data_IF_540549520341
#
_entry.id   IF_540549520341
#
_cell.length_a   1.000
_cell.length_b   1.000
_cell.length_c   1.000
_cell.angle_alpha   90.00
_cell.angle_beta   90.00
_cell.angle_gamma   90.00
#
_symmetry.space_group_name_H-M   'P 1'
#
loop_
_entity.id
_entity.type
_entity.pdbx_description
1 polymer ?
#
# COMPACT_ATOMS: atom_id res chain seq x y z
N UNK A 1 28.80 -4.92 2.90
CA UNK A 1 27.54 -5.33 2.84
C UNK A 1 26.72 -5.78 4.13
N UNK A 2 24.99 -4.80 4.28
CA UNK A 2 24.66 -5.36 5.46
C UNK A 2 23.63 -6.70 5.80
N UNK A 3 25.03 -7.76 6.43
CA UNK A 3 24.11 -8.96 6.84
C UNK A 3 22.85 -9.66 7.21
N UNK A 4 22.44 -8.59 7.44
CA UNK A 4 20.58 -8.26 8.09
C UNK A 4 19.80 -7.84 7.20
N UNK A 5 20.07 -7.63 5.94
CA UNK A 5 18.65 -6.78 5.06
C UNK A 5 17.62 -8.09 4.76
N UNK A 6 16.84 -7.62 5.30
CA UNK A 6 14.99 -8.31 5.41
C UNK A 6 14.43 -7.46 4.21
N UNK A 7 14.58 -7.92 3.00
CA UNK A 7 13.27 -7.09 2.21
C UNK A 7 12.21 -7.41 2.25
N UNK A 8 12.02 -8.75 2.47
CA UNK A 8 10.62 -9.14 2.80
C UNK A 8 9.54 -8.31 3.74
N UNK A 9 10.39 -8.22 4.94
CA UNK A 9 9.78 -6.87 6.32
C UNK A 9 10.05 -5.14 5.45
N UNK A 10 10.84 -4.88 4.44
CA UNK A 10 10.69 -3.74 4.17
C UNK A 10 9.30 -3.69 2.77
N UNK A 11 9.34 -4.84 2.05
CA UNK A 11 7.72 -4.78 1.39
C UNK A 11 6.73 -5.22 1.87
N UNK A 12 6.90 -5.68 3.26
CA UNK A 12 5.35 -6.23 3.23
C UNK A 12 4.15 -5.61 3.36
N UNK A 13 4.29 -4.28 3.43
CA UNK A 13 2.94 -3.23 4.05
C UNK A 13 3.24 -2.15 1.94
N UNK A 14 3.71 -2.86 1.09
CA UNK A 14 3.84 -2.11 -0.20
C UNK A 14 2.94 -2.85 -0.67
N UNK A 15 2.13 -1.92 -1.83
CA UNK A 15 1.06 -2.72 -2.56
C UNK A 15 1.46 -3.48 -4.07
N UNK A 16 0.76 -4.22 -4.36
CA UNK A 16 1.27 -4.59 -5.28
C UNK A 16 1.67 -3.81 -6.61
N UNK A 17 1.94 -3.93 -7.80
CA UNK A 17 2.57 -2.81 -8.41
C UNK A 17 3.46 -1.79 -8.39
N UNK A 18 4.04 -1.97 -6.67
CA UNK A 18 5.18 -1.01 -6.29
C UNK A 18 6.22 -1.47 -7.59
N UNK A 19 6.61 -0.23 -8.26
CA UNK A 19 8.07 -0.72 -8.74
C UNK A 19 9.67 -1.07 -8.28
N UNK A 20 10.05 -1.80 -8.87
CA UNK A 20 11.29 -1.99 -8.48
C UNK A 20 12.51 -2.63 -9.46
N UNK A 21 13.49 -3.06 -9.29
CA UNK A 21 14.15 -3.59 -10.38
C UNK A 21 15.12 -4.74 -9.98
N UNK A 22 15.30 -5.41 -11.10
CA UNK A 22 16.52 -6.91 -11.06
C UNK A 22 17.26 -6.41 -12.27
N UNK A 23 18.75 -6.60 -11.70
CA UNK A 23 19.88 -6.41 -12.95
C UNK A 23 19.10 -8.03 -13.84
N UNK A 24 18.80 -8.83 -13.83
CA UNK A 24 18.44 -9.41 -14.32
C UNK A 24 16.99 -9.95 -15.24
N UNK A 25 15.89 -8.66 -14.51
CA UNK A 25 15.13 -8.83 -15.11
C UNK A 25 14.52 -7.40 -16.04
N UNK A 26 15.30 -6.56 -15.57
CA UNK A 26 15.13 -5.37 -15.43
C UNK A 26 13.76 -4.29 -15.14
N UNK A 27 13.33 -3.73 -14.87
CA UNK A 27 12.43 -3.31 -14.24
C UNK A 27 11.40 -4.27 -13.94
N UNK A 28 10.59 -4.12 -12.77
CA UNK A 28 10.04 -5.77 -12.60
C UNK A 28 8.35 -4.75 -11.34
N UNK A 29 7.43 -5.17 -11.29
CA UNK A 29 6.79 -4.89 -10.12
C UNK A 29 6.61 -6.18 -8.30
N UNK A 30 6.52 -5.52 -7.92
CA UNK A 30 5.78 -6.36 -6.55
C UNK A 30 4.29 -7.01 -6.87
N UNK A 31 4.64 -8.05 -6.59
CA UNK A 31 2.87 -8.73 -6.79
C UNK A 31 2.73 -8.83 -5.42
N UNK A 32 3.52 -9.61 -4.57
CA UNK A 32 3.13 -9.66 -3.02
C UNK A 32 3.98 -10.46 -2.45
N UNK A 33 3.78 -9.90 -0.96
CA UNK A 33 4.74 -10.33 0.45
C UNK A 33 4.31 -11.47 0.74
N UNK A 34 4.63 -12.83 1.11
CA UNK A 34 3.80 -14.33 1.89
C UNK A 34 4.27 -13.51 3.44
N UNK A 35 3.47 -13.49 4.41
CA UNK A 35 3.96 -13.54 5.89
C UNK A 35 3.82 -14.70 6.16
N UNK A 36 4.91 -15.38 6.81
CA UNK A 36 5.03 -16.93 7.20
C UNK A 36 4.03 -16.50 8.53
N UNK A 37 3.12 -16.38 9.24
CA UNK A 37 2.59 -16.64 9.96
C UNK A 37 2.31 -17.89 9.91
N UNK A 38 2.15 -18.24 11.63
CA UNK A 38 2.16 -19.96 12.05
C UNK A 38 1.01 -20.51 11.33
N UNK A 39 0.72 -20.54 9.92
CA UNK A 39 -0.36 -21.44 9.44
C UNK A 39 0.18 -22.37 8.81
N UNK A 40 -0.02 -23.73 9.45
CA UNK A 40 -0.18 -25.36 8.73
C UNK A 40 -0.10 -25.28 7.16
N UNK A 41 -0.44 -23.79 6.71
CA UNK A 41 -0.67 -24.41 5.30
C UNK A 41 0.38 -23.93 3.69
N UNK A 42 1.12 -22.75 4.65
CA UNK A 42 2.14 -22.03 3.81
C UNK A 42 2.97 -23.53 2.85
N UNK A 43 3.13 -23.42 1.75
CA UNK A 43 3.92 -24.55 1.25
C UNK A 43 5.64 -23.81 1.66
N UNK A 44 6.49 -24.79 1.65
CA UNK A 44 8.18 -24.77 1.99
C UNK A 44 8.39 -24.01 0.97
N UNK A 45 7.84 -23.75 -0.70
CA UNK A 45 8.52 -22.66 -1.36
C UNK A 45 8.41 -21.26 -0.95
N UNK A 46 6.91 -20.98 -0.42
CA UNK A 46 6.90 -19.64 0.19
C UNK A 46 7.76 -19.24 1.42
N UNK A 47 7.97 -20.16 2.26
CA UNK A 47 9.13 -19.99 3.70
C UNK A 47 10.30 -19.82 2.79
N UNK A 48 10.63 -19.79 1.71
CA UNK A 48 11.86 -19.66 1.22
C UNK A 48 11.77 -18.09 0.26
N UNK A 49 10.95 -18.36 -0.49
CA UNK A 49 10.58 -17.10 -1.44
C UNK A 49 9.59 -16.32 -1.21
N UNK A 50 9.61 -15.85 -0.32
CA UNK A 50 8.07 -14.84 0.00
C UNK A 50 8.23 -13.83 -0.49
N UNK A 51 9.00 -13.13 -1.64
CA UNK A 51 8.50 -12.15 -2.42
C UNK A 51 8.80 -12.74 -3.73
N UNK A 52 6.57 -12.26 -4.13
CA UNK A 52 6.46 -12.63 -5.61
C UNK A 52 6.34 -11.28 -6.42
N UNK A 53 7.63 -11.38 -7.37
CA UNK A 53 7.33 -10.06 -8.09
C UNK A 53 6.18 -10.37 -9.78
N UNK A 54 6.52 -9.67 -10.77
CA UNK A 54 5.37 -9.56 -11.84
C UNK A 54 6.29 -8.97 -12.69
N UNK A 55 7.12 -9.63 -13.71
CA UNK A 55 7.80 -9.49 -15.13
C UNK A 55 7.07 -8.47 -16.07
N UNK A 56 7.79 -7.84 -16.88
CA UNK A 56 7.00 -7.08 -18.04
C UNK A 56 6.62 -8.31 -18.83
N UNK A 57 6.19 -8.99 -19.07
CA UNK A 57 5.47 -10.07 -19.61
C UNK A 57 4.15 -10.53 -19.15
N UNK A 58 3.94 -10.16 -17.67
CA UNK A 58 2.93 -10.64 -16.73
C UNK A 58 3.54 -11.95 -16.26
N UNK A 59 4.95 -12.98 -16.51
CA UNK A 59 5.05 -13.99 -15.65
C UNK A 59 5.34 -13.74 -14.33
N UNK A 60 5.40 -14.83 -13.68
CA UNK A 60 5.92 -14.24 -11.99
C UNK A 60 7.30 -15.02 -11.88
N UNK A 61 7.74 -14.19 -11.01
CA UNK A 61 9.26 -15.05 -10.64
C UNK A 61 9.07 -15.06 -8.94
N UNK A 62 10.29 -15.39 -7.67
CA UNK A 62 10.11 -15.57 -6.43
C UNK A 62 11.26 -15.10 -6.35
N UNK A 63 11.54 -14.47 -4.88
CA UNK A 63 12.56 -13.77 -4.23
C UNK A 63 12.78 -14.08 -2.84
N UNK A 64 14.19 -14.71 -2.35
CA UNK A 64 14.03 -15.16 -1.04
C UNK A 64 13.97 -13.33 -0.46
N UNK A 65 13.54 -13.56 0.93
CA UNK A 65 13.50 -12.79 2.20
C UNK A 65 14.79 -11.51 1.82
N UNK A 66 15.94 -11.81 1.55
CA UNK A 66 17.06 -11.14 1.37
C UNK A 66 16.92 -10.56 0.29
N UNK A 67 16.16 -10.52 -0.91
CA UNK A 67 15.99 -10.38 -2.35
C UNK A 67 17.12 -11.28 -3.62
N UNK A 68 17.06 -12.75 -3.17
CA UNK A 68 18.45 -13.47 -4.31
C UNK A 68 17.09 -14.41 -4.78
N UNK A 69 17.87 -14.60 -6.19
CA UNK A 69 16.78 -15.66 -6.54
C UNK A 69 16.97 -16.91 -6.55
N UNK A 70 18.20 -17.49 -6.19
CA UNK A 70 18.34 -18.99 -5.41
C UNK A 70 18.58 -19.37 -4.02
N UNK A 71 18.03 -19.97 -3.43
CA UNK A 71 18.60 -20.53 -1.96
C UNK A 71 19.95 -21.04 -1.25
N UNK A 72 21.00 -21.48 -2.53
CA UNK A 72 22.12 -21.59 -2.65
C UNK A 72 23.30 -19.92 -1.97
N UNK A 73 23.09 -19.79 -0.74
CA UNK A 73 23.72 -18.99 -0.08
C UNK A 73 24.85 -17.85 -0.81
N UNK A 74 25.50 -18.28 -1.56
CA UNK A 74 26.37 -17.58 -2.86
C UNK A 74 26.23 -16.26 -3.15
N UNK A 75 24.52 -16.55 -3.81
CA UNK A 75 24.27 -15.11 -4.23
C UNK A 75 24.36 -14.01 -3.96
N UNK A 76 24.55 -12.58 -4.99
CA UNK A 76 24.07 -11.57 -4.66
C UNK A 76 22.50 -11.13 -4.03
N UNK A 77 21.82 -9.87 -3.88
CA UNK A 77 20.68 -9.51 -3.52
C UNK A 77 20.55 -8.83 -5.36
N UNK A 78 19.81 -9.61 -5.77
CA UNK A 78 19.11 -9.40 -7.25
C UNK A 78 17.56 -8.38 -7.25
N UNK A 79 17.56 -8.11 -6.08
CA UNK A 79 15.99 -7.25 -6.44
C UNK A 79 16.88 -5.87 -5.67
N UNK A 80 16.56 -4.53 -6.32
CA UNK A 80 16.99 -3.17 -5.96
C UNK A 80 15.65 -2.33 -5.64
N UNK A 81 15.21 -1.31 -5.25
CA UNK A 81 14.27 0.26 -5.49
C UNK A 81 14.27 0.63 -6.70
N UNK A 82 15.26 0.84 -7.15
CA UNK A 82 15.48 0.84 -8.83
C UNK A 82 16.62 0.94 -9.55
N UNK A 83 16.99 1.47 -10.98
CA UNK A 83 18.11 1.15 -11.62
C UNK A 83 19.51 1.69 -10.89
N UNK A 84 18.99 3.20 -10.55
CA UNK A 84 19.89 3.80 -10.30
C UNK A 84 20.01 3.95 -8.32
N UNK A 85 19.07 3.16 -7.79
CA UNK A 85 18.97 3.35 -6.19
C UNK A 85 19.43 1.58 -6.14
N UNK A 86 20.31 1.60 -5.59
CA UNK A 86 20.56 0.35 -4.72
C UNK A 86 20.91 0.41 -3.35
N UNK A 87 20.40 1.17 -2.66
CA UNK A 87 20.13 1.36 -1.23
C UNK A 87 18.80 1.30 -0.45
N UNK A 88 18.64 -0.05 0.16
CA UNK A 88 17.61 0.22 0.47
C UNK A 88 16.60 0.74 1.67
N UNK A 89 18.00 1.52 2.56
CA UNK A 89 17.24 2.29 3.68
C UNK A 89 17.08 3.64 2.98
N UNK A 90 17.40 4.19 1.91
CA UNK A 90 16.33 4.88 1.17
C UNK A 90 15.10 5.05 0.77
N UNK A 91 14.89 3.49 0.79
CA UNK A 91 13.38 3.16 0.37
C UNK A 91 12.08 3.55 0.77
N UNK A 92 11.86 4.63 0.46
CA UNK A 92 10.20 4.66 0.86
C UNK A 92 9.14 4.35 -0.02
N UNK A 93 8.73 3.19 0.37
CA UNK A 93 7.13 2.58 -0.38
C UNK A 93 6.31 3.74 -0.65
N UNK A 94 5.57 3.89 -1.55
CA UNK A 94 5.03 4.86 -1.89
C UNK A 94 3.57 3.60 -1.75
N UNK A 95 2.78 4.16 -0.29
CA UNK A 95 1.56 3.51 0.01
C UNK A 95 0.51 4.25 -1.07
N UNK A 96 -0.04 2.97 -1.78
CA UNK A 96 -1.32 3.77 -2.93
C UNK A 96 -2.04 4.32 -1.64
N UNK A 97 -2.08 5.48 -2.61
CA UNK A 97 -3.22 6.36 -1.69
C UNK A 97 -4.66 5.53 -1.70
N UNK A 98 -5.21 5.91 -0.58
CA UNK A 98 -7.19 5.14 -0.01
C UNK A 98 -7.26 5.29 -1.05
N UNK A 99 -8.65 4.29 -1.43
CA UNK A 99 -9.59 3.92 -2.75
C UNK A 99 -10.86 4.50 -1.94
N UNK A 100 -11.51 5.40 -2.44
CA UNK A 100 -12.97 5.99 -1.88
C UNK A 100 -14.13 4.93 -2.11
N UNK A 101 -13.18 4.47 -3.07
CA UNK A 101 -14.57 3.28 -3.83
C UNK A 101 -14.28 1.58 -2.88
N UNK A 102 -13.56 1.79 -2.04
CA UNK A 102 -13.39 0.40 -0.67
C UNK A 102 -14.34 0.78 0.15
N UNK A 103 -14.80 1.73 0.55
CA UNK A 103 -15.85 2.05 1.46
C UNK A 103 -17.68 1.85 1.20
N UNK A 104 -17.72 0.79 2.05
CA UNK A 104 -18.76 0.24 2.14
C UNK A 104 -20.02 0.79 2.93
N UNK A 105 -21.22 0.93 2.45
CA UNK A 105 -22.82 1.18 3.26
C UNK A 105 -22.73 1.09 4.70
N UNK A 106 -23.30 1.72 5.26
CA UNK A 106 -22.56 2.16 7.00
C UNK A 106 -21.45 2.11 7.66
N UNK A 107 -20.34 2.20 6.56
CA UNK A 107 -19.05 2.16 6.97
C UNK A 107 -19.12 3.64 8.21
N UNK A 108 -17.79 3.74 9.49
CA UNK A 108 -17.76 4.88 10.11
C UNK A 108 -16.58 5.49 8.99
N UNK A 109 -17.09 6.89 9.11
CA UNK A 109 -16.04 7.42 8.00
C UNK A 109 -16.08 8.98 8.90
N UNK A 110 -14.81 9.74 8.47
CA UNK A 110 -14.97 11.40 8.82
C UNK A 110 -14.88 11.94 7.25
N UNK A 111 -15.93 13.48 7.66
CA UNK A 111 -16.28 13.91 5.99
C UNK A 111 -15.75 15.37 6.71
N UNK A 112 -15.69 16.17 4.99
CA UNK A 112 -15.63 17.85 5.19
C UNK A 112 -16.17 18.08 3.95
N UNK A 113 -16.99 19.06 4.23
CA UNK A 113 -17.31 20.02 3.04
C UNK A 113 -16.23 20.74 2.54
N UNK A 114 -14.84 21.44 3.40
CA UNK A 114 -13.85 21.77 2.74
C UNK A 114 -13.15 21.86 3.60
N UNK A 115 -11.57 22.04 3.42
CA UNK A 115 -10.30 22.25 4.43
C UNK A 115 -10.42 23.14 5.31
N UNK A 116 -11.35 23.91 5.53
CA UNK A 116 -11.19 25.00 6.70
C UNK A 116 -12.59 24.45 7.74
N UNK A 117 -13.02 23.25 7.22
CA UNK A 117 -14.18 22.75 8.53
C UNK A 117 -13.06 21.84 9.51
N UNK A 118 -13.92 21.84 10.35
CA UNK A 118 -13.42 20.64 11.42
C UNK A 118 -14.16 19.18 11.04
N UNK A 119 -12.87 18.20 10.80
CA UNK A 119 -13.48 16.69 10.49
C UNK A 119 -15.02 16.59 11.44
N UNK A 120 -15.73 15.95 10.61
CA UNK A 120 -16.95 15.40 11.53
C UNK A 120 -17.60 13.79 11.38
N UNK A 121 -17.56 12.69 12.05
CA UNK A 121 -17.98 11.67 11.91
C UNK A 121 -19.77 11.29 11.31
N UNK A 122 -19.40 10.60 10.13
CA UNK A 122 -20.58 10.15 9.60
C UNK A 122 -20.75 8.64 9.46
N UNK A 123 -21.84 8.20 8.68
CA UNK A 123 -21.96 7.09 8.37
C UNK A 123 -22.16 6.90 7.00
N UNK A 124 -20.98 6.52 5.82
CA UNK A 124 -21.04 6.31 4.73
C UNK A 124 -22.81 5.69 3.93
N UNK A 125 -22.93 6.49 2.90
CA UNK A 125 -23.77 5.54 2.43
C UNK A 125 -23.79 5.15 0.99
N UNK A 126 -23.08 6.16 0.03
CA UNK A 126 -22.91 5.31 -1.35
C UNK A 126 -21.92 7.16 -1.95
N UNK A 127 -21.05 6.46 -2.84
CA UNK A 127 -20.76 7.33 -4.41
C UNK A 127 -21.55 8.11 -5.16
N UNK A 128 -21.74 8.99 -5.45
CA UNK A 128 -22.63 9.89 -6.23
C UNK A 128 -21.48 9.93 -7.41
N UNK A 129 -22.20 8.97 -8.47
CA UNK A 129 -21.12 8.71 -9.86
C UNK A 129 -21.08 9.60 -10.84
N UNK A 130 -22.54 11.19 -10.94
CA UNK A 130 -22.20 11.98 -11.21
C UNK A 130 -21.10 13.32 -11.17
N UNK A 131 -20.75 13.96 -11.69
CA UNK A 131 -19.80 15.47 -11.56
C UNK A 131 -20.92 15.94 -10.65
N UNK A 132 -20.28 15.73 -9.27
CA UNK A 132 -21.18 16.33 -7.88
C UNK A 132 -19.75 16.65 -7.40
N UNK A 133 -20.14 17.91 -6.98
CA UNK A 133 -19.32 18.89 -6.09
C UNK A 133 -18.86 18.34 -4.64
N UNK A 134 -20.02 17.37 -4.39
CA UNK A 134 -19.91 16.44 -2.77
C UNK A 134 -20.41 15.35 -3.14
N UNK A 135 -18.82 14.43 -3.54
CA UNK A 135 -19.51 13.05 -4.57
C UNK A 135 -19.75 11.94 -3.07
N UNK A 136 -19.47 12.50 -1.75
CA UNK A 136 -19.94 11.40 -1.36
C UNK A 136 -21.41 11.58 0.14
N UNK A 137 -21.87 10.67 -0.27
CA UNK A 137 -23.39 10.84 0.23
C UNK A 137 -22.83 9.97 1.48
N UNK A 138 -23.05 10.76 2.50
CA UNK A 138 -23.53 9.81 4.16
C UNK A 138 -25.29 9.93 4.19
N UNK A 139 -25.75 9.68 5.70
CA UNK A 139 -26.76 9.33 5.86
C UNK A 139 -27.58 10.71 6.11
N UNK A 140 -27.01 11.92 6.35
CA UNK A 140 -27.72 12.81 6.55
C UNK A 140 -27.35 13.90 5.39
N UNK A 141 -25.89 13.94 4.95
CA UNK A 141 -25.49 14.96 4.15
C UNK A 141 -24.82 14.21 2.94
N UNK A 142 -24.36 15.13 2.22
CA UNK A 142 -23.35 14.78 1.22
C UNK A 142 -22.07 15.92 1.11
N UNK A 143 -20.53 15.14 1.41
CA UNK A 143 -19.40 16.08 1.72
C UNK A 143 -18.30 15.87 0.43
N UNK A 144 -17.38 16.96 0.46
CA UNK A 144 -16.20 16.90 -0.59
C UNK A 144 -15.25 16.03 -0.40
N UNK A 145 -14.94 15.76 1.31
CA UNK A 145 -13.94 14.47 1.31
C UNK A 145 -14.57 13.83 2.03
N UNK A 146 -13.85 12.38 2.19
CA UNK A 146 -14.58 11.21 3.01
C UNK A 146 -13.26 10.34 3.10
N UNK A 147 -13.43 9.92 4.49
CA UNK A 147 -11.96 8.59 4.49
C UNK A 147 -12.79 7.85 5.86
N UNK A 148 -11.54 6.66 6.36
CA UNK A 148 -12.24 5.77 6.85
C UNK A 148 -12.04 6.58 8.59
N UNK A 149 -12.81 6.28 9.14
CA UNK A 149 -12.71 6.45 10.56
C UNK A 149 -11.77 5.29 11.46
N UNK A 150 -10.93 5.23 11.59
CA UNK A 150 -9.88 3.96 11.93
C UNK A 150 -9.04 4.40 13.26
N UNK A 151 -8.44 3.46 13.51
CA UNK A 151 -7.15 4.17 14.48
C UNK A 151 -6.12 5.21 13.75
N UNK A 152 -5.86 5.29 12.69
CA UNK A 152 -4.90 6.49 12.42
C UNK A 152 -5.60 7.74 11.75
N UNK A 153 -6.90 7.89 11.74
CA UNK A 153 -7.70 9.23 11.53
C UNK A 153 -8.48 9.55 12.46
N UNK A 154 -8.77 8.43 13.47
CA UNK A 154 -9.84 8.62 14.31
C UNK A 154 -9.38 10.50 15.29
N UNK A 155 -8.10 10.45 15.65
CA UNK A 155 -7.29 11.65 16.29
C UNK A 155 -8.04 12.90 15.19
N UNK A 156 -8.12 13.21 14.01
CA UNK A 156 -8.72 14.10 13.45
C UNK A 156 -9.82 14.62 13.92
N UNK A 157 -10.99 14.05 14.57
CA UNK A 157 -12.54 14.20 14.88
C UNK A 157 -12.37 15.96 15.66
N UNK A 158 -13.21 16.50 15.00
CA UNK A 158 -13.72 18.08 15.69
C UNK A 158 -11.74 18.75 15.42
N UNK A 159 -10.82 18.28 14.95
CA UNK A 159 -9.89 19.51 14.29
C UNK A 159 -9.83 19.75 12.85
N UNK A 160 -9.16 20.48 12.60
CA UNK A 160 -9.04 21.15 11.20
C UNK A 160 -7.25 20.28 10.75
N UNK A 161 -7.11 19.81 11.43
CA UNK A 161 -6.13 19.16 11.02
C UNK A 161 -5.91 18.48 8.84
N UNK A 162 -4.84 18.55 8.39
CA UNK A 162 -4.59 17.42 7.00
C UNK A 162 -4.98 15.93 7.85
N UNK A 163 -5.58 15.77 6.92
CA UNK A 163 -5.80 14.12 6.70
C UNK A 163 -4.10 13.44 6.72
N UNK A 164 -3.67 12.25 6.86
CA UNK A 164 -2.77 11.26 6.84
C UNK A 164 -2.31 11.66 5.03
N UNK A 165 -0.95 11.54 4.43
CA UNK A 165 -0.71 11.58 3.09
C UNK A 165 -1.46 10.51 2.26
N UNK A 166 -1.66 8.87 3.09
CA UNK A 166 -2.33 7.95 2.52
C UNK A 166 -4.03 8.16 2.38
N UNK A 167 -4.13 9.06 3.19
CA UNK A 167 -6.16 8.90 3.02
C UNK A 167 -5.99 10.26 1.91
N UNK A 168 -5.27 10.83 1.03
CA UNK A 168 -5.35 11.93 0.37
C UNK A 168 -5.39 12.02 -0.94
N UNK A 169 -6.32 11.13 -1.33
CA UNK A 169 -6.48 10.72 -2.40
C UNK A 169 -7.06 11.64 -3.74
N UNK A 170 -7.22 12.89 -3.20
CA UNK A 170 -7.60 14.37 -3.47
C UNK A 170 -6.71 14.98 -4.47
N UNK A 171 -5.34 14.82 -4.29
CA UNK A 171 -4.17 15.42 -4.19
C UNK A 171 -3.36 14.85 -5.21
N UNK A 172 -3.83 14.22 -6.39
CA UNK A 172 -3.25 13.65 -7.65
C UNK A 172 -3.21 14.83 -8.49
#
# INVERSE_FOLDING_TARGET
>A
MNENLNLAEILKDCPSGTKLYSPVYGDVELEKVIQVEDDFLSSIEDDIYPIKIKLNNNSLDNFTKDGRMFVDYSGECMLFPSKDQRDWSKFKAKKPKFDPKTLQPFDKVLVQCNKSESWKVQLFSHIIEAPALYPYACIAYNYKYCIPCNGDTKHLIGTKEEAPEFYRYWED
#
